data_IF_302410593280
#
_entry.id   IF_302410593280
#
_cell.length_a   1.000
_cell.length_b   1.000
_cell.length_c   1.000
_cell.angle_alpha   90.00
_cell.angle_beta   90.00
_cell.angle_gamma   90.00
#
_symmetry.space_group_name_H-M   'P 1'
#
loop_
_entity.id
_entity.type
_entity.pdbx_description
1 polymer ?
#
# COMPACT_ATOMS: atom_id res chain seq x y z
N UNK A 1 13.60 41.17 -46.49
CA UNK A 1 14.21 39.69 -46.16
C UNK A 1 14.50 39.09 -44.69
N UNK A 2 13.52 40.18 -43.69
CA UNK A 2 13.90 39.79 -42.22
C UNK A 2 12.60 39.63 -41.79
N UNK A 3 10.82 39.80 -42.34
CA UNK A 3 10.30 40.10 -41.74
C UNK A 3 9.47 38.41 -41.10
N UNK A 4 9.58 37.68 -42.34
CA UNK A 4 9.41 36.40 -42.42
C UNK A 4 9.82 35.50 -41.05
N UNK A 5 11.13 35.89 -41.01
CA UNK A 5 12.14 34.90 -39.87
C UNK A 5 11.55 35.38 -38.96
N UNK A 6 11.09 36.40 -37.92
CA UNK A 6 10.65 36.94 -37.14
C UNK A 6 9.10 36.30 -36.61
N UNK A 7 8.46 36.23 -37.88
CA UNK A 7 6.92 35.72 -37.82
C UNK A 7 7.53 34.09 -37.52
N UNK A 8 8.17 33.42 -37.97
CA UNK A 8 8.84 31.99 -38.19
C UNK A 8 9.02 31.69 -36.73
N UNK A 9 10.06 32.38 -36.09
CA UNK A 9 10.37 32.59 -35.18
C UNK A 9 9.58 32.61 -34.02
N UNK A 10 8.65 33.70 -33.85
CA UNK A 10 7.73 33.94 -32.94
C UNK A 10 6.59 32.38 -32.98
N UNK A 11 6.60 31.99 -34.08
CA UNK A 11 5.85 30.25 -34.05
C UNK A 11 6.28 29.25 -33.56
N UNK A 12 7.83 29.35 -33.67
CA UNK A 12 8.38 27.94 -32.87
C UNK A 12 8.63 28.10 -31.75
N UNK A 13 8.77 29.54 -30.74
CA UNK A 13 8.62 29.79 -29.96
C UNK A 13 7.35 29.65 -29.07
N UNK A 14 6.08 29.87 -30.08
CA UNK A 14 5.10 29.18 -29.20
C UNK A 14 4.88 27.30 -29.41
N UNK A 15 5.24 26.70 -30.13
CA UNK A 15 4.75 25.71 -30.10
C UNK A 15 5.56 24.86 -29.68
N UNK A 16 7.19 25.48 -28.92
CA UNK A 16 7.83 24.76 -28.02
C UNK A 16 7.56 24.97 -26.65
N UNK A 17 6.85 26.10 -26.34
CA UNK A 17 6.10 26.37 -25.05
C UNK A 17 4.81 25.63 -25.12
N UNK A 18 4.08 25.13 -25.85
CA UNK A 18 2.98 24.28 -25.50
C UNK A 18 3.11 23.04 -25.81
N UNK A 19 4.25 22.42 -25.97
CA UNK A 19 4.64 20.97 -26.70
C UNK A 19 5.56 20.76 -24.86
N UNK A 20 6.46 21.86 -23.76
CA UNK A 20 6.40 21.96 -22.63
C UNK A 20 5.44 21.73 -21.89
N UNK A 21 4.33 22.41 -22.09
CA UNK A 21 3.07 22.56 -21.21
C UNK A 21 2.70 21.65 -20.68
N UNK A 22 2.15 20.73 -22.56
CA UNK A 22 1.58 19.69 -22.64
C UNK A 22 2.51 18.26 -22.19
N UNK A 23 4.13 18.29 -21.75
CA UNK A 23 4.73 17.27 -21.49
C UNK A 23 4.58 17.66 -19.67
N UNK A 24 4.74 18.53 -19.55
CA UNK A 24 4.54 18.88 -18.11
C UNK A 24 2.92 18.47 -17.43
N UNK A 25 1.80 19.06 -17.94
CA UNK A 25 0.90 18.29 -17.56
C UNK A 25 0.64 16.72 -17.83
N UNK A 26 0.87 16.48 -18.85
CA UNK A 26 1.51 14.49 -18.77
C UNK A 26 2.00 14.19 -17.99
N UNK A 27 3.52 14.69 -17.73
CA UNK A 27 4.06 14.14 -16.04
C UNK A 27 3.33 14.40 -14.78
N UNK A 28 2.84 15.74 -14.93
CA UNK A 28 1.53 16.29 -13.47
C UNK A 28 0.45 14.73 -13.70
N UNK A 29 -0.23 14.65 -14.15
CA UNK A 29 -1.13 13.09 -14.58
C UNK A 29 -0.89 12.34 -14.49
N UNK A 30 0.64 11.78 -14.67
CA UNK A 30 1.39 10.41 -14.34
C UNK A 30 1.68 10.33 -13.23
N UNK A 31 2.35 11.23 -12.61
CA UNK A 31 2.43 11.40 -11.47
C UNK A 31 1.48 11.47 -10.26
N UNK A 32 0.36 12.09 -11.03
CA UNK A 32 -1.18 11.93 -9.80
C UNK A 32 -1.52 10.68 -9.93
N UNK A 33 -1.27 9.72 -10.73
CA UNK A 33 -2.02 8.51 -10.70
C UNK A 33 -1.26 7.39 -10.15
N UNK A 34 0.10 7.37 -10.08
CA UNK A 34 1.09 6.66 -9.37
C UNK A 34 1.24 7.51 -8.22
N UNK A 35 0.93 8.68 -7.79
CA UNK A 35 0.90 9.08 -6.53
C UNK A 35 -0.65 8.42 -5.69
N UNK A 36 -1.43 8.44 -6.37
CA UNK A 36 -3.36 7.41 -6.20
C UNK A 36 -3.15 5.96 -6.08
N UNK A 37 -2.16 5.53 -6.69
CA UNK A 37 -1.65 4.27 -6.66
C UNK A 37 -0.66 3.64 -5.52
N UNK A 38 -0.27 4.49 -4.65
CA UNK A 38 0.42 4.23 -3.84
C UNK A 38 -0.48 4.39 -1.74
N UNK A 39 -1.10 3.45 -2.15
CA UNK A 39 -1.36 2.88 -0.61
C UNK A 39 -0.63 2.36 -0.39
N UNK A 40 0.92 3.18 0.15
CA UNK A 40 1.71 2.25 0.21
C UNK A 40 1.32 1.70 1.91
N UNK A 41 1.82 -0.09 2.00
CA UNK A 41 1.33 -0.90 3.27
C UNK A 41 2.64 -0.36 4.13
N UNK A 42 3.37 0.89 3.88
CA UNK A 42 4.69 1.58 4.44
C UNK A 42 4.16 2.50 5.38
N UNK A 43 2.61 2.81 5.69
CA UNK A 43 2.30 3.81 6.54
C UNK A 43 2.36 3.17 8.58
N UNK A 44 2.66 3.97 9.28
CA UNK A 44 2.40 3.90 10.60
C UNK A 44 1.51 2.83 10.88
N UNK A 45 0.74 2.70 10.45
CA UNK A 45 -0.28 1.88 10.61
C UNK A 45 0.30 0.35 10.13
N UNK A 46 0.97 -0.20 9.11
CA UNK A 46 1.15 -1.69 8.74
C UNK A 46 2.06 -2.28 10.09
N UNK A 47 3.56 -0.61 10.22
CA UNK A 47 4.51 -1.31 11.07
C UNK A 47 3.54 -1.62 12.62
N UNK A 48 2.79 -1.35 12.73
CA UNK A 48 2.35 -1.36 14.01
C UNK A 48 1.30 -2.67 14.34
N UNK A 49 0.69 -2.86 12.75
CA UNK A 49 -0.10 -4.19 13.04
C UNK A 49 1.13 -5.33 13.23
N UNK A 50 2.06 -5.05 12.18
CA UNK A 50 3.06 -6.28 12.18
C UNK A 50 3.94 -6.54 13.71
N UNK A 51 4.27 -5.42 14.41
CA UNK A 51 4.73 -5.32 15.64
C UNK A 51 3.71 -6.13 16.95
N UNK A 52 2.55 -5.75 16.52
CA UNK A 52 1.56 -6.02 17.51
C UNK A 52 1.01 -7.33 17.23
N UNK A 53 1.15 -8.10 16.36
CA UNK A 53 1.17 -9.55 15.21
C UNK A 53 2.33 -10.14 15.79
N UNK A 54 3.47 -9.83 15.97
CA UNK A 54 4.67 -10.08 16.52
C UNK A 54 4.21 -10.60 17.85
N UNK A 55 3.89 -9.25 18.89
CA UNK A 55 3.83 -9.41 19.88
C UNK A 55 2.86 -10.89 20.50
N UNK A 56 1.56 -10.78 19.35
CA UNK A 56 0.65 -11.03 20.25
C UNK A 56 1.41 -13.37 19.39
N UNK A 57 1.64 -13.76 18.50
CA UNK A 57 1.97 -14.96 18.15
C UNK A 57 3.88 -14.92 18.94
N UNK A 58 4.11 -14.17 19.47
CA UNK A 58 5.83 -14.44 20.11
C UNK A 58 6.89 -14.46 19.09
N UNK A 59 6.81 -13.87 17.58
CA UNK A 59 7.63 -14.69 16.89
C UNK A 59 8.02 -13.14 15.96
N UNK A 60 9.17 -13.04 15.50
CA UNK A 60 9.50 -11.76 14.28
C UNK A 60 8.86 -12.16 12.89
N UNK A 61 8.26 -11.32 12.49
CA UNK A 61 7.58 -10.53 11.21
C UNK A 61 8.66 -9.75 10.22
N UNK A 62 9.52 -10.68 9.69
CA UNK A 62 10.74 -9.42 8.47
C UNK A 62 10.30 -9.38 7.24
N UNK A 63 10.63 -8.29 6.88
CA UNK A 63 10.27 -7.87 5.66
C UNK A 63 10.22 -8.64 4.57
N UNK A 64 11.36 -9.94 4.45
CA UNK A 64 11.61 -10.90 3.90
C UNK A 64 10.51 -12.06 4.06
N UNK A 65 9.50 -12.65 4.83
CA UNK A 65 8.14 -13.05 4.82
C UNK A 65 6.96 -11.82 4.11
N UNK A 66 7.43 -10.85 3.59
CA UNK A 66 6.53 -10.31 3.08
C UNK A 66 7.19 -9.74 1.90
N UNK A 67 8.45 -10.13 1.46
CA UNK A 67 8.78 -9.85 0.08
C UNK A 67 8.35 -10.59 -1.10
N UNK A 68 7.25 -11.83 -0.91
CA UNK A 68 6.76 -11.87 -1.61
C UNK A 68 5.61 -11.63 -2.29
N UNK A 69 5.15 -11.03 -1.62
CA UNK A 69 3.99 -9.72 -1.83
C UNK A 69 5.04 -8.49 -2.28
N UNK A 70 4.44 -8.07 -3.96
CA UNK A 70 5.08 -7.12 -4.41
C UNK A 70 4.16 -5.79 -3.84
N UNK A 71 4.86 -4.45 -3.78
CA UNK A 71 3.89 -3.15 -3.67
C UNK A 71 1.95 -3.39 -3.89
N UNK A 72 2.26 -3.63 -5.58
CA UNK A 72 0.73 -3.97 -5.59
C UNK A 72 0.34 -5.55 -5.24
N UNK A 73 0.71 -6.07 -5.12
CA UNK A 73 0.10 -7.21 -4.34
C UNK A 73 -0.30 -6.78 -2.35
N UNK A 74 0.44 -6.35 -2.01
CA UNK A 74 0.09 -6.10 -1.20
C UNK A 74 -0.82 -4.70 -0.66
N UNK A 75 -1.86 -4.74 -1.52
CA UNK A 75 -2.66 -3.54 -1.27
C UNK A 75 -3.98 -4.76 -1.48
N UNK A 76 -3.69 -5.47 -2.05
CA UNK A 76 -5.04 -6.67 -1.93
C UNK A 76 -5.03 -7.67 -1.40
N UNK A 77 -3.75 -7.59 0.33
CA UNK A 77 -3.59 -8.57 1.36
C UNK A 77 -4.97 -8.44 1.77
N UNK A 78 -5.05 -9.70 2.00
CA UNK A 78 -6.17 -10.06 3.10
C UNK A 78 -6.31 -9.99 4.60
N UNK A 79 -6.54 -10.08 5.69
CA UNK A 79 -6.43 -10.76 7.18
C UNK A 79 -6.33 -11.93 7.02
N UNK A 80 -6.99 -13.01 5.83
CA UNK A 80 -6.95 -14.54 5.76
C UNK A 80 -5.61 -14.66 5.19
N UNK A 81 -4.98 -13.91 4.48
CA UNK A 81 -3.90 -13.79 4.09
C UNK A 81 -2.21 -13.46 5.05
N UNK A 82 -3.01 -12.74 5.98
CA UNK A 82 -1.92 -12.38 6.95
C UNK A 82 -2.02 -13.54 7.86
N UNK A 83 -2.97 -14.31 8.38
CA UNK A 83 -3.29 -15.47 9.00
C UNK A 83 -2.13 -16.26 8.57
N UNK A 84 -2.73 -17.07 7.25
CA UNK A 84 -2.03 -17.36 7.09
C UNK A 84 -0.43 -17.79 7.00
N UNK A 85 0.15 -16.76 6.17
CA UNK A 85 1.83 -15.78 6.93
C UNK A 85 2.40 -16.43 8.04
N UNK A 86 1.57 -16.23 9.23
CA UNK A 86 1.79 -16.13 10.80
C UNK A 86 2.15 -18.08 10.70
N UNK A 87 0.71 -18.17 10.73
CA UNK A 87 0.32 -20.11 10.43
C UNK A 87 1.89 -20.48 9.98
N UNK A 88 1.71 -20.24 8.36
CA UNK A 88 3.21 -20.99 7.69
C UNK A 88 4.50 -20.84 8.88
N UNK A 89 4.11 -19.72 9.42
CA UNK A 89 5.61 -19.58 9.65
C UNK A 89 5.95 -19.53 11.19
N UNK A 90 4.88 -20.21 11.84
CA UNK A 90 4.75 -21.08 13.34
C UNK A 90 5.27 -22.15 13.12
N UNK A 91 4.22 -23.07 12.00
CA UNK A 91 4.52 -24.21 11.56
C UNK A 91 6.01 -24.52 10.79
N UNK A 92 6.71 -23.45 10.51
CA UNK A 92 8.30 -23.42 9.83
C UNK A 92 9.14 -23.54 11.13
N UNK A 93 8.74 -22.92 12.12
CA UNK A 93 9.51 -22.37 13.30
C UNK A 93 9.22 -23.68 14.35
N UNK A 94 8.87 -24.82 13.91
CA UNK A 94 8.27 -25.75 14.52
C UNK A 94 7.60 -25.91 15.58
N UNK A 95 6.47 -24.35 15.62
CA UNK A 95 5.56 -24.15 16.93
C UNK A 95 4.01 -24.56 16.25
N UNK A 96 3.65 -24.98 17.40
CA UNK A 96 2.12 -25.49 16.75
C UNK A 96 0.90 -23.92 16.68
N UNK A 97 0.19 -24.22 15.36
CA UNK A 97 -0.86 -23.20 15.17
C UNK A 97 -1.88 -23.45 16.13
N UNK A 98 -1.71 -22.14 17.10
CA UNK A 98 -2.67 -22.14 17.55
C UNK A 98 -4.40 -22.22 17.74
N UNK A 99 -5.23 -22.29 18.09
CA UNK A 99 -6.75 -23.14 17.65
C UNK A 99 -7.50 -21.70 17.23
N UNK A 100 -7.24 -20.90 18.45
CA UNK A 100 -7.52 -19.39 18.87
C UNK A 100 -6.63 -18.64 17.55
N UNK A 101 -6.15 -19.07 16.86
CA UNK A 101 -5.21 -17.78 16.02
C UNK A 101 -5.64 -16.99 15.35
N UNK A 102 -7.07 -17.12 14.35
CA UNK A 102 -7.61 -16.34 13.82
C UNK A 102 -8.21 -15.47 14.39
N UNK A 103 -8.73 -15.80 15.55
CA UNK A 103 -9.69 -14.80 16.52
C UNK A 103 -8.55 -13.83 16.88
N UNK A 104 -6.95 -14.00 17.26
CA UNK A 104 -5.90 -13.29 17.95
C UNK A 104 -5.07 -12.46 16.67
N UNK A 105 -5.85 -12.74 15.61
CA UNK A 105 -5.31 -12.13 14.14
C UNK A 105 -6.51 -10.98 14.02
N UNK A 106 -7.51 -11.18 14.48
CA UNK A 106 -8.50 -10.57 14.09
C UNK A 106 -8.91 -9.27 15.45
N UNK A 107 -8.51 -9.72 16.54
CA UNK A 107 -8.54 -8.76 17.71
C UNK A 107 -6.97 -7.29 17.63
N UNK A 108 -6.05 -8.36 16.71
CA UNK A 108 -4.90 -7.39 17.05
C UNK A 108 -5.02 -6.64 15.62
N UNK A 109 -5.82 -7.14 14.85
CA UNK A 109 -6.37 -5.82 13.55
C UNK A 109 -7.79 -5.09 14.31
N UNK A 110 -8.64 -5.19 15.02
CA UNK A 110 -9.08 -4.84 15.50
C UNK A 110 -8.49 -3.15 16.13
N UNK A 111 -7.76 -3.52 17.00
CA UNK A 111 -6.97 -2.63 17.53
C UNK A 111 -6.19 -1.94 17.15
N UNK A 112 -5.10 -2.21 16.30
CA UNK A 112 -4.54 -1.42 15.31
C UNK A 112 -5.49 -0.82 14.23
N UNK A 113 -6.32 -1.03 13.73
CA UNK A 113 -7.15 0.45 12.78
C UNK A 113 -8.03 0.30 13.52
N UNK A 114 -8.39 0.47 14.81
CA UNK A 114 -9.62 0.81 15.51
C UNK A 114 -11.11 0.52 14.80
N UNK A 115 -10.95 -1.04 14.18
CA UNK A 115 -12.56 -1.32 13.25
C UNK A 115 -13.13 -2.16 14.37
N UNK A 116 -14.42 -2.70 14.40
CA UNK A 116 -14.44 -3.61 14.79
C UNK A 116 -14.86 -5.04 14.28
N UNK A 117 -14.21 -5.73 15.46
CA UNK A 117 -13.86 -7.03 15.00
C UNK A 117 -14.97 -7.84 14.12
N UNK A 118 -15.81 -7.23 14.28
CA UNK A 118 -17.00 -8.22 13.26
C UNK A 118 -16.81 -8.06 12.08
N UNK A 119 -16.71 -6.34 11.68
CA UNK A 119 -16.24 -6.07 9.85
C UNK A 119 -14.99 -6.79 9.80
N UNK A 120 -14.18 -7.47 10.16
CA UNK A 120 -13.23 -8.16 9.64
C UNK A 120 -13.60 -9.71 9.25
N UNK A 121 -13.49 -9.81 8.55
CA UNK A 121 -13.28 -11.17 8.02
C UNK A 121 -12.05 -11.49 6.87
N UNK A 122 -12.16 -13.18 6.69
CA UNK A 122 -10.70 -13.97 6.07
C UNK A 122 -10.70 -13.10 4.63
N UNK A 123 -11.55 -12.61 4.01
CA UNK A 123 -11.22 -11.75 2.94
C UNK A 123 -11.04 -10.09 2.43
N UNK A 124 -11.35 -9.89 3.80
CA UNK A 124 -11.34 -8.03 4.40
C UNK A 124 -9.67 -8.08 3.98
N UNK A 125 -9.60 -7.11 3.02
CA UNK A 125 -8.42 -6.47 2.47
C UNK A 125 -8.12 -5.42 3.19
N UNK A 126 -6.93 -5.42 3.83
CA UNK A 126 -6.36 -4.64 4.66
C UNK A 126 -6.31 -3.37 4.22
N UNK A 127 -6.18 -2.76 3.11
CA UNK A 127 -6.01 -1.29 2.79
C UNK A 127 -7.22 -0.87 2.07
N UNK A 128 -8.24 -1.61 1.48
CA UNK A 128 -9.17 -1.18 0.96
C UNK A 128 -10.81 -1.47 1.54
N UNK A 129 -10.45 -2.47 2.28
CA UNK A 129 -11.97 -2.56 3.20
C UNK A 129 -11.82 -2.04 4.97
N UNK A 130 -10.56 -2.01 4.92
CA UNK A 130 -10.15 -1.81 6.90
C UNK A 130 -9.43 -0.20 6.83
N UNK A 131 -9.30 0.58 6.11
CA UNK A 131 -9.07 1.92 6.25
C UNK A 131 -7.63 1.89 6.38
N UNK A 132 -6.90 1.21 6.26
CA UNK A 132 -5.22 1.16 6.43
C UNK A 132 -4.97 2.85 5.40
N UNK A 133 -5.57 3.31 4.53
CA UNK A 133 -5.44 4.47 3.41
C UNK A 133 -5.20 6.09 4.10
N UNK A 134 -6.51 5.97 5.06
CA UNK A 134 -6.84 7.20 6.35
C UNK A 134 -5.58 7.17 7.12
N UNK A 135 -5.01 7.72 6.64
CA UNK A 135 -3.90 8.64 8.02
C UNK A 135 -5.16 9.86 8.67
N UNK A 136 -4.66 10.17 9.95
CA UNK A 136 -5.42 10.98 11.25
C UNK A 136 -5.45 12.03 10.13
N UNK A 137 -7.04 12.48 9.94
CA UNK A 137 -7.13 13.96 9.31
C UNK A 137 -7.19 14.69 10.11
#
# INVERSE_FOLDING_TARGET
MGEWLRWAFGWACGALAVLKFAAGLWCWVELRRKWLELPELWGVDWLDIVFRVERAFGMPLTAADFAGWTTGARVGLTAGQLWELVADKLRGAGAEVPADGWERVVAVLSEALNVRAERIATESRLCADLDMGSGPE
#
